data_IF_924764799130
#
_entry.id   IF_924764799130
#
_cell.length_a   1.000
_cell.length_b   1.000
_cell.length_c   1.000
_cell.angle_alpha   90.00
_cell.angle_beta   90.00
_cell.angle_gamma   90.00
#
_symmetry.space_group_name_H-M   'P 1'
#
loop_
_entity.id
_entity.type
_entity.pdbx_description
1 polymer ?
#
# COMPACT_ATOMS: atom_id res chain seq x y z
N UNK A 1 39.56 -98.26 -4.81
CA UNK A 1 40.44 -98.93 -5.95
C UNK A 1 39.69 -99.80 -7.05
N UNK A 2 39.75 -99.07 -8.31
CA UNK A 2 39.21 -99.92 -9.46
C UNK A 2 39.05 -101.63 -9.37
N UNK A 3 37.92 -102.12 -8.93
CA UNK A 3 37.89 -103.83 -9.29
C UNK A 3 37.97 -103.90 -10.56
N UNK A 4 38.99 -105.01 -10.69
CA UNK A 4 39.76 -105.21 -12.07
C UNK A 4 38.36 -106.38 -13.01
N UNK A 5 37.82 -107.32 -11.66
CA UNK A 5 37.03 -108.22 -12.02
C UNK A 5 35.38 -107.47 -12.95
N UNK A 6 35.74 -106.51 -13.36
CA UNK A 6 34.33 -105.34 -13.89
C UNK A 6 34.65 -105.19 -14.96
N UNK A 7 35.11 -105.88 -16.02
CA UNK A 7 35.57 -104.96 -17.41
C UNK A 7 35.12 -103.99 -18.32
N UNK A 8 34.28 -103.70 -18.07
CA UNK A 8 33.28 -103.03 -18.77
C UNK A 8 33.00 -101.59 -18.12
N UNK A 9 33.51 -101.75 -17.04
CA UNK A 9 33.89 -99.40 -16.64
C UNK A 9 34.55 -98.97 -17.61
N UNK A 10 34.25 -98.23 -18.67
CA UNK A 10 35.30 -97.42 -19.29
C UNK A 10 35.26 -95.76 -18.57
N UNK A 11 36.51 -95.02 -18.83
CA UNK A 11 37.06 -94.10 -17.69
C UNK A 11 36.66 -92.55 -18.63
N UNK A 12 36.66 -93.11 -19.91
CA UNK A 12 35.88 -91.95 -20.60
C UNK A 12 35.01 -90.81 -20.54
N UNK A 13 35.55 -89.94 -19.95
CA UNK A 13 34.71 -88.81 -19.35
C UNK A 13 35.27 -87.90 -18.25
N UNK A 14 36.32 -88.99 -17.90
CA UNK A 14 36.78 -88.20 -16.45
C UNK A 14 37.70 -86.78 -16.14
N UNK A 15 37.45 -86.00 -15.58
CA UNK A 15 38.62 -85.19 -15.17
C UNK A 15 39.07 -84.71 -13.90
N UNK A 16 40.45 -85.23 -13.93
CA UNK A 16 41.23 -85.17 -13.22
C UNK A 16 41.37 -83.50 -12.60
N UNK A 17 40.82 -83.57 -11.22
CA UNK A 17 40.88 -82.10 -10.19
C UNK A 17 41.51 -81.93 -9.59
N UNK A 18 42.48 -80.86 -8.99
CA UNK A 18 43.35 -80.95 -8.01
C UNK A 18 42.31 -79.93 -6.90
N UNK A 19 42.46 -80.52 -5.88
CA UNK A 19 42.22 -80.02 -5.03
C UNK A 19 42.11 -79.06 -4.58
N UNK A 20 41.36 -78.01 -4.25
CA UNK A 20 41.59 -76.61 -3.86
C UNK A 20 41.25 -76.41 -2.52
N UNK A 21 42.19 -75.55 -2.08
CA UNK A 21 41.71 -75.38 -0.28
C UNK A 21 40.59 -75.20 0.01
N UNK A 22 40.07 -76.30 1.32
CA UNK A 22 38.53 -77.04 1.37
C UNK A 22 38.09 -75.92 2.32
N UNK A 23 36.97 -75.07 1.78
CA UNK A 23 36.34 -73.85 2.82
C UNK A 23 35.56 -74.44 3.67
N UNK A 24 36.01 -74.50 4.91
CA UNK A 24 34.88 -75.30 5.77
C UNK A 24 33.43 -74.41 5.93
N UNK A 25 32.47 -75.04 6.58
CA UNK A 25 31.21 -74.04 6.71
C UNK A 25 31.42 -73.19 7.94
N UNK A 26 32.61 -73.46 8.51
CA UNK A 26 33.24 -72.42 10.11
C UNK A 26 33.80 -71.80 9.49
N UNK A 27 34.62 -71.46 8.58
CA UNK A 27 35.47 -70.83 7.90
C UNK A 27 34.90 -69.94 7.02
N UNK A 28 33.47 -70.23 6.20
CA UNK A 28 32.29 -69.30 5.35
C UNK A 28 31.33 -68.78 6.62
N UNK A 29 30.90 -69.14 8.13
CA UNK A 29 30.42 -68.11 8.63
C UNK A 29 31.15 -67.33 9.26
N UNK A 30 32.82 -67.76 9.57
CA UNK A 30 33.52 -66.75 10.20
C UNK A 30 33.39 -65.08 9.39
N UNK A 31 33.92 -65.51 7.70
CA UNK A 31 34.24 -65.10 6.26
C UNK A 31 32.60 -63.38 6.45
N UNK A 32 31.75 -64.51 6.74
CA UNK A 32 30.23 -63.64 6.68
C UNK A 32 30.17 -62.76 7.74
N UNK A 33 30.61 -63.45 8.84
CA UNK A 33 30.15 -62.73 10.46
C UNK A 33 30.88 -61.16 9.88
N UNK A 34 32.49 -61.62 9.23
CA UNK A 34 33.19 -60.44 9.45
C UNK A 34 32.86 -59.26 8.40
N UNK A 35 32.58 -59.96 7.17
CA UNK A 35 31.56 -58.99 5.98
C UNK A 35 29.84 -58.47 6.80
N UNK A 36 29.53 -59.09 7.26
CA UNK A 36 28.54 -58.32 7.70
C UNK A 36 28.81 -57.29 8.69
N UNK A 37 29.46 -57.50 9.94
CA UNK A 37 30.09 -56.17 10.22
C UNK A 37 30.36 -54.99 9.52
N UNK A 38 31.45 -54.93 8.59
CA UNK A 38 31.67 -54.28 7.90
C UNK A 38 30.56 -53.30 6.99
N UNK A 39 29.65 -54.44 6.78
CA UNK A 39 28.45 -53.60 5.97
C UNK A 39 27.60 -53.23 6.88
N UNK A 40 27.28 -53.47 8.59
CA UNK A 40 26.54 -52.79 9.52
C UNK A 40 27.28 -51.61 10.05
N UNK A 41 28.56 -51.44 9.77
CA UNK A 41 29.42 -50.57 10.23
C UNK A 41 29.15 -49.34 9.27
N UNK A 42 29.14 -49.51 7.76
CA UNK A 42 29.00 -48.35 6.96
C UNK A 42 27.85 -48.15 6.48
N UNK A 43 26.69 -48.98 7.20
CA UNK A 43 25.42 -48.78 6.72
C UNK A 43 24.91 -47.97 8.15
N UNK A 44 25.59 -48.08 9.21
CA UNK A 44 25.31 -46.94 10.48
C UNK A 44 25.89 -45.61 10.38
N UNK A 45 26.88 -45.79 9.50
CA UNK A 45 27.64 -44.45 9.12
C UNK A 45 26.53 -43.25 8.05
N UNK A 46 26.31 -44.62 6.44
CA UNK A 46 25.48 -44.13 6.10
C UNK A 46 24.17 -43.00 6.93
N UNK A 47 23.62 -44.15 7.79
CA UNK A 47 21.90 -43.33 8.53
C UNK A 47 22.23 -42.14 9.28
N UNK A 48 23.46 -42.36 9.84
CA UNK A 48 23.90 -40.93 11.07
C UNK A 48 24.28 -39.83 9.91
N UNK A 49 25.11 -40.13 8.41
CA UNK A 49 24.96 -38.82 7.96
C UNK A 49 23.77 -38.16 6.76
N UNK A 50 22.63 -39.55 6.80
CA UNK A 50 21.18 -38.78 6.28
C UNK A 50 20.57 -38.02 7.61
N UNK A 51 21.18 -38.40 8.53
CA UNK A 51 20.30 -37.58 10.01
C UNK A 51 20.17 -36.59 10.11
N UNK A 52 21.99 -36.63 9.86
CA UNK A 52 22.67 -34.94 10.14
C UNK A 52 22.51 -33.97 9.14
N UNK A 53 22.13 -33.83 7.71
CA UNK A 53 21.53 -33.94 6.27
C UNK A 53 20.49 -33.13 6.66
N UNK A 54 19.62 -33.95 7.37
CA UNK A 54 18.17 -33.47 7.22
C UNK A 54 17.89 -32.96 8.41
N UNK A 55 18.57 -32.71 9.54
CA UNK A 55 18.98 -31.93 10.90
C UNK A 55 19.84 -30.49 10.46
N UNK A 56 20.52 -30.20 9.36
CA UNK A 56 20.91 -29.47 8.69
C UNK A 56 20.05 -28.84 8.29
N UNK A 57 19.57 -29.34 7.75
CA UNK A 57 18.67 -28.62 6.31
C UNK A 57 17.52 -28.41 7.11
N UNK A 58 16.69 -28.48 8.16
CA UNK A 58 15.88 -28.14 8.81
C UNK A 58 16.33 -26.88 9.74
N UNK A 59 17.81 -26.77 10.42
CA UNK A 59 18.20 -26.02 11.16
C UNK A 59 18.70 -24.82 10.30
N UNK A 60 18.99 -25.03 9.17
CA UNK A 60 18.81 -23.80 7.85
C UNK A 60 17.72 -23.13 7.35
N UNK A 61 16.71 -24.76 7.32
CA UNK A 61 14.81 -23.62 6.94
C UNK A 61 14.54 -22.37 8.71
N UNK A 62 14.64 -23.21 9.50
CA UNK A 62 14.70 -22.43 10.93
C UNK A 62 15.29 -20.87 10.60
N UNK A 63 16.54 -20.88 10.70
CA UNK A 63 17.29 -19.95 10.75
C UNK A 63 16.93 -18.93 9.51
N UNK A 64 16.60 -19.36 8.31
CA UNK A 64 16.20 -18.39 7.39
C UNK A 64 14.69 -17.46 7.69
N UNK A 65 13.57 -18.47 8.27
CA UNK A 65 12.58 -17.95 8.93
C UNK A 65 12.71 -17.05 9.69
N UNK A 66 14.05 -16.94 10.77
CA UNK A 66 14.46 -16.13 11.80
C UNK A 66 14.74 -15.00 10.70
N UNK A 67 15.80 -15.30 10.01
CA UNK A 67 16.15 -14.14 9.52
C UNK A 67 15.17 -13.08 8.43
N UNK A 68 14.19 -13.87 8.03
CA UNK A 68 12.94 -13.16 7.67
C UNK A 68 12.25 -11.72 8.03
N UNK A 69 11.90 -12.81 9.45
CA UNK A 69 10.92 -12.16 10.67
C UNK A 69 11.64 -10.88 10.98
N UNK A 70 13.05 -11.23 11.19
CA UNK A 70 13.74 -9.88 11.47
C UNK A 70 14.13 -9.33 10.97
N UNK A 71 14.57 -9.21 9.49
CA UNK A 71 13.99 -8.44 8.72
C UNK A 71 12.79 -7.60 8.34
N UNK A 72 11.55 -8.13 8.48
CA UNK A 72 9.82 -7.86 8.07
C UNK A 72 10.25 -7.03 9.08
N UNK A 73 10.69 -7.43 10.41
CA UNK A 73 10.48 -6.23 11.87
C UNK A 73 11.11 -5.26 11.66
N UNK A 74 12.06 -5.30 10.95
CA UNK A 74 13.19 -4.01 10.99
C UNK A 74 12.59 -3.09 9.46
N UNK A 75 11.89 -3.74 8.79
CA UNK A 75 11.33 -3.16 8.03
C UNK A 75 9.59 -2.31 8.55
N UNK A 76 9.45 -2.98 9.27
CA UNK A 76 8.12 -2.72 9.81
C UNK A 76 8.19 -1.34 10.79
N UNK A 77 9.05 -1.43 11.84
CA UNK A 77 10.31 -0.68 12.56
C UNK A 77 10.60 0.73 12.05
N UNK A 78 11.07 0.69 10.63
CA UNK A 78 11.57 1.77 10.05
C UNK A 78 10.43 2.19 9.30
N UNK A 79 9.19 1.72 8.90
CA UNK A 79 8.49 2.45 8.28
C UNK A 79 7.34 3.03 9.70
N UNK A 80 7.23 2.24 10.54
CA UNK A 80 6.80 3.22 11.70
C UNK A 80 7.31 4.71 12.15
N UNK A 81 8.52 4.67 12.67
CA UNK A 81 9.23 5.63 12.21
C UNK A 81 9.46 6.99 10.98
N UNK A 82 9.17 6.49 9.74
CA UNK A 82 9.20 7.42 8.73
C UNK A 82 7.85 7.41 8.74
N UNK A 83 6.62 6.95 9.46
CA UNK A 83 5.13 7.30 9.51
C UNK A 83 5.11 8.44 10.65
N UNK A 84 6.02 7.92 11.54
CA UNK A 84 5.46 9.25 12.93
C UNK A 84 6.89 11.07 12.76
N UNK A 85 7.92 10.53 11.58
CA UNK A 85 8.36 11.16 11.00
C UNK A 85 7.63 12.33 10.11
N UNK A 86 7.31 11.90 9.47
CA UNK A 86 5.81 12.17 8.39
C UNK A 86 4.98 13.03 9.06
N UNK A 87 4.31 12.54 9.96
CA UNK A 87 2.75 13.29 10.56
C UNK A 87 3.57 14.26 11.12
N UNK A 88 5.17 13.94 11.98
CA UNK A 88 5.49 15.64 12.41
C UNK A 88 5.48 16.95 11.50
N UNK A 89 6.44 16.42 9.99
CA UNK A 89 6.69 17.22 9.13
C UNK A 89 5.51 17.94 8.51
N UNK A 90 4.40 16.93 8.07
CA UNK A 90 3.10 17.08 7.32
C UNK A 90 1.82 16.46 8.30
N UNK A 91 1.39 17.08 9.57
CA UNK A 91 -0.04 16.94 10.07
C UNK A 91 -1.49 16.69 9.17
N UNK A 92 -1.66 16.09 9.03
CA UNK A 92 -2.67 16.02 8.07
C UNK A 92 -4.24 15.35 8.86
N UNK A 93 -3.82 14.49 9.78
CA UNK A 93 -5.12 13.91 10.27
C UNK A 93 -5.74 14.59 11.70
N UNK A 94 -6.84 14.78 12.63
CA UNK A 94 -7.01 15.39 13.79
C UNK A 94 -5.78 14.78 14.67
N UNK A 95 -5.38 13.57 15.00
CA UNK A 95 -4.87 12.78 15.84
C UNK A 95 -3.44 13.36 15.71
N UNK A 96 -3.09 13.93 14.46
CA UNK A 96 -1.75 14.34 14.65
C UNK A 96 -1.52 16.00 14.85
N UNK A 97 -2.34 16.23 14.35
CA UNK A 97 -3.04 17.84 15.62
C UNK A 97 -3.04 17.89 16.94
N UNK A 98 -3.25 16.57 17.64
CA UNK A 98 -3.67 16.92 18.97
C UNK A 98 -2.04 16.24 19.21
N UNK A 99 -1.59 15.41 19.08
CA UNK A 99 0.07 15.21 19.62
C UNK A 99 0.87 16.45 19.28
N UNK A 100 0.62 17.08 18.16
CA UNK A 100 1.26 18.53 18.30
C UNK A 100 1.22 19.75 19.44
N UNK A 101 -0.47 19.62 19.56
CA UNK A 101 -0.80 20.54 20.29
C UNK A 101 -0.37 20.04 21.86
N UNK A 102 -0.11 18.74 22.08
CA UNK A 102 0.32 18.22 23.64
C UNK A 102 2.03 18.41 23.73
N UNK A 103 2.30 18.42 22.53
CA UNK A 103 4.07 18.76 22.47
C UNK A 103 4.09 19.80 22.57
N UNK A 104 3.59 20.85 22.28
CA UNK A 104 4.02 22.18 22.27
C UNK A 104 3.53 22.36 23.92
N UNK A 105 2.27 21.86 24.21
CA UNK A 105 2.11 22.53 25.42
C UNK A 105 3.03 21.65 26.84
N UNK A 106 3.83 20.62 26.24
CA UNK A 106 4.59 19.88 27.34
C UNK A 106 5.87 20.78 27.27
N UNK A 107 6.39 21.37 26.12
CA UNK A 107 7.70 21.95 25.79
C UNK A 107 7.24 23.69 26.54
N UNK A 108 5.92 24.11 26.47
CA UNK A 108 5.83 25.38 27.43
C UNK A 108 5.44 25.14 28.70
N UNK A 109 5.10 23.96 29.77
CA UNK A 109 5.47 23.48 30.82
C UNK A 109 6.64 23.41 31.31
N UNK A 110 7.80 22.58 30.44
CA UNK A 110 8.74 22.12 31.10
C UNK A 110 9.64 23.61 31.08
N UNK A 111 9.74 24.66 29.73
CA UNK A 111 10.03 25.47 29.55
C UNK A 111 10.07 26.76 30.95
N UNK A 112 8.62 26.81 31.31
CA UNK A 112 8.20 27.95 32.67
C UNK A 112 8.62 27.33 33.84
N UNK A 113 8.87 25.78 33.86
CA UNK A 113 9.69 25.27 34.93
C UNK A 113 10.96 25.37 35.18
N UNK A 114 11.70 25.55 34.25
CA UNK A 114 12.94 25.48 34.23
C UNK A 114 13.05 26.99 34.13
N UNK A 115 12.30 27.90 33.67
CA UNK A 115 12.65 29.86 34.13
C UNK A 115 12.28 29.96 35.37
N UNK A 116 11.58 29.40 36.28
CA UNK A 116 11.03 29.32 37.71
C UNK A 116 12.09 28.79 39.08
N UNK A 117 12.67 27.87 37.98
CA UNK A 117 13.48 27.38 39.19
C UNK A 117 14.59 27.68 38.68
N UNK A 118 15.11 28.77 38.15
CA UNK A 118 16.49 28.95 37.96
C UNK A 118 16.52 30.14 38.98
N UNK A 119 17.46 29.72 39.59
CA UNK A 119 18.11 30.86 41.06
C UNK A 119 18.78 31.77 40.41
N UNK A 120 19.49 31.92 39.44
CA UNK A 120 20.17 32.93 39.29
C UNK A 120 20.08 33.89 38.23
N UNK A 121 18.17 34.40 38.53
CA UNK A 121 17.57 34.98 37.42
C UNK A 121 16.79 36.14 38.82
N UNK A 122 17.13 37.09 38.72
CA UNK A 122 16.35 38.24 38.58
C UNK A 122 14.50 38.46 38.93
N UNK A 123 13.85 38.68 39.18
CA UNK A 123 12.42 38.79 39.43
C UNK A 123 12.03 39.36 37.61
N UNK A 124 12.27 40.51 37.41
CA UNK A 124 12.28 41.09 36.24
C UNK A 124 12.77 40.59 34.91
N UNK A 125 13.86 39.92 34.94
CA UNK A 125 14.84 39.00 34.13
C UNK A 125 14.01 37.81 33.78
N UNK A 126 13.14 36.79 35.04
CA UNK A 126 11.85 36.26 34.68
C UNK A 126 11.01 36.38 33.99
N UNK A 127 10.12 37.77 34.09
CA UNK A 127 9.48 38.05 33.35
C UNK A 127 9.91 38.40 32.25
N UNK A 128 11.09 38.46 32.09
CA UNK A 128 11.08 39.02 30.38
C UNK A 128 11.37 37.90 29.76
N UNK A 129 11.82 36.81 30.25
CA UNK A 129 11.79 35.57 30.02
C UNK A 129 10.79 34.94 29.54
N UNK A 130 9.83 35.06 30.21
CA UNK A 130 8.66 34.29 29.99
C UNK A 130 7.53 35.12 29.35
N UNK A 131 8.03 36.56 28.74
CA UNK A 131 7.12 37.10 27.46
C UNK A 131 7.74 36.47 26.45
N UNK A 132 9.26 36.46 26.25
CA UNK A 132 10.12 35.84 24.92
C UNK A 132 9.14 34.31 24.97
N UNK A 133 9.43 33.43 25.83
CA UNK A 133 8.26 32.13 25.89
C UNK A 133 7.02 32.39 25.44
N UNK A 134 6.13 33.58 25.71
CA UNK A 134 4.83 33.62 25.12
C UNK A 134 4.35 34.19 24.00
N UNK A 135 5.68 34.83 23.47
CA UNK A 135 5.87 35.00 22.11
C UNK A 135 6.54 33.84 20.91
N UNK A 136 7.28 33.03 21.51
CA UNK A 136 7.92 31.65 20.83
C UNK A 136 6.46 31.03 20.85
N UNK A 137 5.51 30.86 21.79
CA UNK A 137 4.26 29.71 22.05
C UNK A 137 3.36 30.13 20.84
N UNK A 138 2.76 31.47 21.27
CA UNK A 138 2.10 32.02 20.04
C UNK A 138 2.76 31.87 18.80
N UNK A 139 4.23 32.05 18.48
CA UNK A 139 4.61 31.62 17.03
C UNK A 139 4.50 30.09 16.44
N UNK A 140 4.76 29.14 17.57
CA UNK A 140 4.13 27.80 17.22
C UNK A 140 2.92 27.67 17.19
N UNK A 141 1.82 28.31 17.74
CA UNK A 141 0.63 28.09 17.90
C UNK A 141 0.15 28.15 16.25
N UNK A 142 0.44 29.71 15.62
CA UNK A 142 0.15 30.35 14.69
C UNK A 142 0.19 29.25 13.34
N UNK A 143 1.89 28.76 13.48
CA UNK A 143 2.59 27.79 12.64
C UNK A 143 1.90 26.40 12.40
N UNK A 144 1.14 25.77 13.73
CA UNK A 144 0.14 25.02 13.70
C UNK A 144 -1.34 25.47 12.60
N UNK A 145 -1.59 26.77 12.97
CA UNK A 145 -2.65 27.09 12.30
C UNK A 145 -2.60 27.14 10.84
N UNK A 146 -1.27 27.61 10.52
CA UNK A 146 -1.59 27.36 8.90
C UNK A 146 -1.37 25.87 8.28
N UNK A 147 -0.61 24.93 9.27
CA UNK A 147 -0.65 23.47 8.46
C UNK A 147 -2.22 23.11 8.73
N UNK A 148 -2.43 23.34 9.54
CA UNK A 148 -3.99 22.94 9.68
C UNK A 148 -4.86 23.60 8.29
N UNK A 149 -4.58 24.58 7.72
CA UNK A 149 -5.43 25.44 6.61
C UNK A 149 -5.09 24.69 5.47
N UNK A 150 -3.08 24.21 5.58
CA UNK A 150 -2.79 23.30 4.22
C UNK A 150 -2.93 22.06 4.22
N UNK A 151 -3.28 21.36 5.61
CA UNK A 151 -3.90 19.90 5.74
C UNK A 151 -5.33 19.97 5.35
N UNK A 152 -6.26 20.92 5.75
CA UNK A 152 -7.87 21.15 5.18
C UNK A 152 -7.58 21.44 3.37
N UNK A 153 -7.03 21.79 2.78
CA UNK A 153 -7.12 22.12 1.34
C UNK A 153 -6.15 20.80 0.99
N UNK A 154 -5.58 20.07 1.20
CA UNK A 154 -4.82 18.86 0.69
C UNK A 154 -5.76 17.67 1.13
N UNK A 155 -6.89 17.64 1.51
CA UNK A 155 -7.42 16.38 2.24
C UNK A 155 -8.54 16.73 1.43
N UNK A 156 -9.25 18.33 1.56
CA UNK A 156 -10.12 18.35 0.49
C UNK A 156 -10.08 17.91 -1.08
N UNK A 157 -8.79 17.93 -1.36
CA UNK A 157 -8.44 17.81 -2.95
C UNK A 157 -8.29 15.99 -2.30
N UNK A 158 -8.09 15.65 -2.00
CA UNK A 158 -7.98 14.05 -1.90
C UNK A 158 -8.98 13.42 -1.78
N UNK A 159 -10.12 13.93 -0.91
CA UNK A 159 -11.31 13.67 -1.01
C UNK A 159 -12.05 13.93 -2.19
N UNK A 160 -12.37 14.87 -2.81
CA UNK A 160 -12.67 15.10 -4.29
C UNK A 160 -12.04 14.07 -4.92
N UNK A 161 -10.48 13.71 -5.24
CA UNK A 161 -10.27 12.62 -6.07
C UNK A 161 -10.55 11.64 -5.92
N UNK A 162 -10.62 11.03 -4.51
CA UNK A 162 -10.58 9.27 -3.87
C UNK A 162 -12.49 9.53 -4.20
N UNK A 163 -13.29 10.38 -4.40
CA UNK A 163 -14.86 10.46 -4.59
C UNK A 163 -14.82 9.96 -6.74
N UNK A 164 -14.40 11.14 -7.17
CA UNK A 164 -14.05 10.77 -8.64
C UNK A 164 -13.59 8.86 -8.81
N UNK A 165 -12.60 8.45 -8.17
CA UNK A 165 -12.06 7.59 -8.34
C UNK A 165 -13.46 6.13 -8.07
N UNK A 166 -14.25 6.79 -6.85
CA UNK A 166 -14.65 5.90 -6.56
C UNK A 166 -16.11 5.58 -7.85
N UNK A 167 -16.27 6.86 -8.46
CA UNK A 167 -17.40 6.49 -9.69
C UNK A 167 -16.88 6.11 -10.74
N UNK A 168 -15.54 6.26 -10.94
CA UNK A 168 -15.14 5.78 -12.22
C UNK A 168 -14.68 4.29 -12.16
N UNK A 169 -14.78 4.08 -10.71
CA UNK A 169 -14.68 2.41 -10.59
C UNK A 169 -15.34 1.08 -11.23
N UNK A 170 -14.92 0.38 -11.94
CA UNK A 170 -15.98 -0.94 -12.48
C UNK A 170 -16.53 -1.52 -11.23
N UNK A 171 -17.44 -2.34 -11.60
CA UNK A 171 -18.58 -3.10 -11.15
C UNK A 171 -17.44 -4.19 -10.76
N UNK A 172 -17.70 -4.91 -10.00
CA UNK A 172 -17.52 -6.11 -9.61
C UNK A 172 -18.90 -7.01 -9.37
N UNK A 173 -19.22 -7.87 -10.67
CA UNK A 173 -19.83 -8.85 -10.36
C UNK A 173 -19.52 -10.29 -9.83
N UNK A 174 -19.88 -10.98 -9.20
CA UNK A 174 -19.36 -12.35 -8.39
C UNK A 174 -20.81 -13.17 -9.16
N UNK A 175 -19.80 -14.45 -10.01
CA UNK A 175 -20.52 -15.27 -10.57
C UNK A 175 -21.17 -16.28 -9.28
N UNK A 176 -22.13 -17.10 -9.74
CA UNK A 176 -22.45 -18.63 -8.69
C UNK A 176 -21.59 -19.43 -8.50
N UNK A 177 -20.43 -19.04 -9.30
CA UNK A 177 -19.23 -20.27 -8.97
C UNK A 177 -18.19 -19.42 -8.11
N UNK A 178 -18.13 -18.35 -7.77
CA UNK A 178 -17.58 -17.46 -6.55
C UNK A 178 -16.13 -17.11 -7.31
N UNK A 179 -16.18 -16.90 -8.74
CA UNK A 179 -15.25 -16.17 -9.51
C UNK A 179 -16.19 -14.80 -9.59
N UNK A 180 -15.09 -13.52 -9.81
CA UNK A 180 -15.38 -12.13 -9.74
C UNK A 180 -15.05 -11.54 -10.93
N UNK A 181 -15.98 -11.36 -11.88
CA UNK A 181 -15.49 -10.49 -12.84
C UNK A 181 -15.97 -8.82 -13.11
N UNK A 182 -15.08 -8.26 -13.45
CA UNK A 182 -15.15 -6.93 -13.57
C UNK A 182 -15.54 -6.02 -15.04
N UNK A 183 -16.90 -5.92 -14.58
CA UNK A 183 -17.62 -4.99 -15.72
C UNK A 183 -17.50 -3.50 -15.63
N UNK A 184 -17.20 -2.87 -16.89
CA UNK A 184 -17.07 -1.45 -17.16
C UNK A 184 -18.89 -1.18 -17.95
N UNK A 185 -19.39 -0.46 -17.36
CA UNK A 185 -20.59 -0.27 -17.67
C UNK A 185 -20.85 1.14 -18.03
N UNK A 186 -21.23 1.41 -19.42
CA UNK A 186 -21.37 2.73 -20.05
C UNK A 186 -21.50 4.38 -18.77
N UNK A 187 -22.26 4.21 -17.88
CA UNK A 187 -21.54 4.94 -16.89
C UNK A 187 -20.70 5.17 -16.02
N UNK A 188 -20.06 3.69 -15.67
CA UNK A 188 -18.96 3.99 -15.15
C UNK A 188 -17.52 4.69 -16.14
N UNK A 189 -17.61 4.45 -17.11
CA UNK A 189 -16.60 4.71 -18.50
C UNK A 189 -16.66 6.14 -18.93
N UNK A 190 -17.66 6.83 -18.59
CA UNK A 190 -18.37 8.00 -18.52
C UNK A 190 -18.01 8.91 -17.42
N UNK A 191 -18.09 8.40 -15.88
CA UNK A 191 -17.52 8.56 -15.07
C UNK A 191 -15.86 8.90 -14.83
N UNK A 192 -15.49 7.73 -15.60
CA UNK A 192 -13.79 8.39 -15.55
C UNK A 192 -13.39 9.28 -16.58
N UNK A 193 -14.48 9.35 -17.47
CA UNK A 193 -14.18 10.32 -18.55
C UNK A 193 -14.14 11.46 -18.31
N UNK A 194 -14.98 12.00 -17.34
CA UNK A 194 -15.25 12.79 -16.76
C UNK A 194 -14.48 13.00 -15.57
N UNK A 195 -13.95 12.24 -14.82
CA UNK A 195 -12.78 12.19 -13.54
C UNK A 195 -11.21 12.73 -14.49
N UNK A 196 -11.22 11.87 -16.03
CA UNK A 196 -9.83 12.97 -16.81
C UNK A 196 -9.85 14.14 -17.29
N UNK A 197 -10.77 14.59 -17.39
CA UNK A 197 -11.64 15.95 -17.92
C UNK A 197 -10.76 16.82 -17.02
N UNK A 198 -11.91 16.24 -15.56
CA UNK A 198 -11.59 17.48 -14.18
C UNK A 198 -10.19 17.51 -13.76
N UNK A 199 -9.39 16.28 -13.79
CA UNK A 199 -7.89 16.36 -13.38
C UNK A 199 -7.47 17.11 -14.22
N UNK A 200 -7.74 16.99 -15.82
CA UNK A 200 -6.57 17.72 -16.88
C UNK A 200 -7.06 19.28 -16.60
N UNK A 201 -8.40 19.88 -16.62
CA UNK A 201 -9.13 21.55 -16.20
C UNK A 201 -8.09 22.09 -14.91
N UNK A 202 -7.68 20.85 -14.03
CA UNK A 202 -6.81 21.25 -12.93
C UNK A 202 -5.01 21.26 -13.25
N UNK A 203 -4.53 20.95 -14.64
CA UNK A 203 -3.37 20.94 -14.19
C UNK A 203 -2.67 22.57 -15.21
N UNK A 204 -1.68 22.99 -14.73
CA UNK A 204 -1.07 24.14 -14.72
C UNK A 204 -0.24 24.37 -16.29
N UNK A 205 0.21 23.13 -16.19
CA UNK A 205 1.79 22.24 -17.35
C UNK A 205 1.20 22.33 -18.63
N UNK A 206 0.14 22.63 -18.81
CA UNK A 206 -1.07 22.60 -20.36
C UNK A 206 0.08 23.80 -21.29
N UNK A 207 0.29 23.06 -22.60
CA UNK A 207 0.65 24.09 -23.48
C UNK A 207 -0.62 24.72 -23.75
N UNK A 208 -0.67 25.96 -24.69
CA UNK A 208 -1.54 26.54 -25.09
C UNK A 208 -3.00 26.09 -26.13
N UNK A 209 -2.43 25.28 -27.18
CA UNK A 209 -2.95 24.72 -28.18
C UNK A 209 -3.89 23.23 -27.13
N UNK A 210 -2.72 22.56 -26.48
CA UNK A 210 -3.46 21.09 -25.55
C UNK A 210 -4.55 21.76 -24.46
N UNK A 211 -4.52 23.16 -24.00
CA UNK A 211 -5.00 23.50 -23.59
C UNK A 211 -6.99 24.02 -23.96
N UNK A 212 -6.44 24.70 -25.20
CA UNK A 212 -7.87 25.23 -26.16
C UNK A 212 -8.68 23.88 -26.35
N UNK A 213 -7.77 22.94 -27.28
CA UNK A 213 -8.25 21.54 -26.90
C UNK A 213 -8.85 20.99 -26.00
N UNK A 214 -8.28 20.72 -24.73
CA UNK A 214 -9.46 20.53 -23.10
C UNK A 214 -10.54 20.86 -22.93
N UNK A 215 -10.20 22.60 -22.73
CA UNK A 215 -11.84 23.41 -23.10
C UNK A 215 -13.10 22.78 -24.13
N UNK A 216 -12.22 22.54 -25.13
CA UNK A 216 -13.66 22.10 -26.47
C UNK A 216 -14.03 20.59 -25.68
N UNK A 217 -13.34 19.98 -25.10
CA UNK A 217 -13.48 18.58 -25.19
C UNK A 217 -14.35 18.88 -23.76
N UNK A 218 -14.31 19.53 -23.04
CA UNK A 218 -15.13 19.53 -21.80
C UNK A 218 -16.40 20.17 -21.92
N UNK A 219 -16.36 21.22 -23.29
CA UNK A 219 -17.60 22.05 -23.59
C UNK A 219 -18.45 21.17 -24.28
N UNK A 220 -17.71 20.48 -25.32
CA UNK A 220 -19.14 18.89 -26.12
C UNK A 220 -18.95 18.38 -24.92
N UNK A 221 -18.86 18.07 -23.73
CA UNK A 221 -19.36 17.13 -22.89
C UNK A 221 -20.25 17.35 -21.90
N UNK A 222 -19.95 18.77 -21.62
CA UNK A 222 -21.46 19.60 -21.03
C UNK A 222 -22.78 19.93 -21.97
N UNK A 223 -22.53 20.60 -23.07
CA UNK A 223 -23.54 21.35 -23.56
C UNK A 223 -24.53 19.65 -24.28
N UNK A 224 -24.12 18.09 -23.98
CA UNK A 224 -25.01 16.95 -24.07
C UNK A 224 -26.44 17.39 -23.37
N UNK A 225 -26.70 18.23 -21.96
CA UNK A 225 -27.73 18.37 -20.93
C UNK A 225 -27.70 20.11 -21.01
N UNK A 226 -28.68 20.86 -21.79
CA UNK A 226 -28.65 21.85 -21.82
C UNK A 226 -29.55 22.70 -20.09
N UNK A 227 -29.00 22.94 -19.06
CA UNK A 227 -28.95 23.82 -18.13
C UNK A 227 -28.46 24.88 -17.79
N UNK A 228 -28.83 25.61 -16.49
CA UNK A 228 -28.36 26.78 -16.15
C UNK A 228 -26.59 26.65 -15.71
N UNK A 229 -26.53 25.53 -15.24
CA UNK A 229 -25.33 25.07 -14.76
C UNK A 229 -24.65 25.13 -15.98
N UNK A 230 -24.70 24.41 -16.86
CA UNK A 230 -24.19 23.64 -18.35
C UNK A 230 -23.98 25.05 -18.84
N UNK A 231 -24.89 26.09 -19.30
CA UNK A 231 -25.05 27.35 -19.92
C UNK A 231 -23.38 28.39 -19.00
N UNK A 232 -22.98 28.81 -17.93
CA UNK A 232 -22.39 28.77 -16.91
C UNK A 232 -21.09 28.24 -17.00
N UNK A 233 -20.87 27.12 -17.24
CA UNK A 233 -19.38 26.56 -17.43
C UNK A 233 -18.76 26.74 -18.87
N UNK A 234 -19.96 26.61 -19.98
CA UNK A 234 -19.63 27.15 -21.08
C UNK A 234 -19.22 29.06 -21.61
N UNK A 235 -19.93 29.42 -20.74
CA UNK A 235 -19.64 31.31 -21.02
C UNK A 235 -17.85 31.12 -20.82
N UNK A 236 -17.56 30.31 -19.27
CA UNK A 236 -16.67 30.66 -18.69
C UNK A 236 -15.36 29.90 -19.17
N UNK A 237 -15.60 28.88 -19.91
CA UNK A 237 -14.82 27.82 -21.05
C UNK A 237 -14.30 28.83 -22.24
N UNK A 238 -15.68 29.86 -22.93
CA UNK A 238 -15.50 30.34 -23.63
C UNK A 238 -14.78 31.96 -23.35
N UNK A 239 -14.58 32.45 -22.22
CA UNK A 239 -13.98 32.87 -21.82
C UNK A 239 -12.24 33.07 -21.16
N UNK A 240 -12.41 32.25 -21.17
CA UNK A 240 -11.14 31.21 -20.92
C UNK A 240 -9.99 31.30 -22.07
N UNK A 241 -10.87 30.41 -23.09
CA UNK A 241 -10.09 30.26 -24.62
C UNK A 241 -9.97 31.89 -25.63
N UNK A 242 -11.05 32.68 -25.07
CA UNK A 242 -10.38 33.92 -25.62
C UNK A 242 -9.16 34.69 -24.87
N UNK A 243 -9.50 34.85 -23.67
CA UNK A 243 -8.33 35.25 -23.20
C UNK A 243 -6.71 34.77 -23.53
N UNK A 244 -7.05 33.43 -23.34
CA UNK A 244 -5.81 32.86 -24.24
C UNK A 244 -5.33 32.92 -25.55
N UNK A 245 -6.38 33.00 -26.56
CA UNK A 245 -6.19 33.82 -27.68
C UNK A 245 -5.54 35.15 -27.78
N UNK A 246 -6.25 35.84 -26.80
CA UNK A 246 -5.76 37.36 -26.65
C UNK A 246 -3.96 37.18 -26.28
N UNK A 247 -3.41 35.86 -25.74
CA UNK A 247 -1.97 35.73 -24.96
C UNK A 247 -1.96 36.29 -23.88
N UNK A 248 -3.22 36.05 -22.47
CA UNK A 248 -3.36 36.61 -21.34
C UNK A 248 -1.91 35.49 -21.12
N UNK A 249 -1.50 35.95 -19.90
CA UNK A 249 -0.42 35.13 -18.88
C UNK A 249 -1.39 33.84 -18.08
N UNK A 250 -1.33 33.10 -17.68
CA UNK A 250 -1.47 31.77 -17.23
C UNK A 250 -2.17 32.24 -15.81
N UNK A 251 -1.25 33.19 -15.11
CA UNK A 251 -1.10 33.39 -13.69
C UNK A 251 -2.40 34.06 -13.63
N UNK A 252 -2.58 35.42 -14.11
CA UNK A 252 -4.29 36.43 -14.59
C UNK A 252 -5.42 35.36 -14.04
N UNK A 253 -5.55 33.91 -14.81
CA UNK A 253 -6.40 33.05 -15.07
C UNK A 253 -6.53 32.57 -13.95
N UNK A 254 -5.84 32.07 -13.20
CA UNK A 254 -5.97 31.02 -11.73
C UNK A 254 -7.52 31.36 -11.12
N UNK A 255 -7.72 32.02 -10.98
CA UNK A 255 -9.53 32.35 -10.29
C UNK A 255 -10.38 31.85 -11.14
N UNK A 256 -10.54 31.84 -12.79
CA UNK A 256 -11.25 31.80 -13.49
C UNK A 256 -11.32 30.18 -13.78
N UNK A 257 -9.94 29.66 -13.80
CA UNK A 257 -9.88 28.33 -14.10
C UNK A 257 -10.16 27.53 -12.83
N UNK A 258 -10.04 27.98 -11.10
CA UNK A 258 -10.14 27.41 -10.17
C UNK A 258 -12.09 27.26 -9.96
N UNK A 259 -12.44 28.66 -10.53
CA UNK A 259 -14.36 28.24 -11.20
C UNK A 259 -14.56 27.82 -11.83
N UNK A 260 -14.17 27.35 -13.36
CA UNK A 260 -14.56 26.53 -13.94
C UNK A 260 -14.56 25.09 -13.34
N UNK A 261 -13.53 24.54 -12.85
CA UNK A 261 -13.33 23.61 -12.40
C UNK A 261 -13.93 22.90 -11.35
N UNK A 262 -14.58 23.73 -10.29
CA UNK A 262 -14.96 24.01 -8.99
C UNK A 262 -16.71 23.37 -9.40
N UNK A 263 -17.26 24.56 -11.05
CA UNK A 263 -18.43 24.41 -11.53
C UNK A 263 -18.76 23.09 -11.94
N UNK A 264 -17.22 22.42 -12.91
CA UNK A 264 -17.63 21.30 -13.58
C UNK A 264 -17.06 19.73 -12.38
N UNK A 265 -17.07 20.20 -11.32
CA UNK A 265 -16.69 19.27 -9.85
C UNK A 265 -18.25 19.11 -9.90
N UNK A 266 -19.38 20.08 -9.78
CA UNK A 266 -20.87 20.41 -9.36
C UNK A 266 -21.29 19.67 -10.48
N UNK A 267 -21.06 20.08 -11.69
CA UNK A 267 -21.51 19.12 -12.64
C UNK A 267 -21.57 17.41 -12.71
N UNK A 268 -20.19 16.96 -12.36
CA UNK A 268 -19.95 15.69 -12.09
C UNK A 268 -20.38 15.02 -11.12
N UNK A 269 -21.00 15.98 -10.09
CA UNK A 269 -21.86 15.68 -9.01
C UNK A 269 -23.18 15.71 -9.02
N UNK A 270 -23.98 16.16 -10.24
CA UNK A 270 -25.55 15.70 -10.31
C UNK A 270 -25.76 14.55 -10.69
N UNK A 271 -26.62 14.05 -10.05
CA UNK A 271 -27.16 12.52 -10.37
C UNK A 271 -28.03 12.75 -11.63
N UNK A 272 -28.47 13.57 -12.24
CA UNK A 272 -28.66 13.89 -13.86
C UNK A 272 -27.73 13.58 -15.04
N UNK A 273 -26.46 14.26 -14.23
CA UNK A 273 -25.82 13.99 -15.52
C UNK A 273 -24.83 12.77 -15.41
N UNK A 274 -24.32 12.36 -14.14
CA UNK A 274 -23.48 11.27 -13.90
C UNK A 274 -24.50 10.74 -12.80
N UNK A 275 -24.75 9.21 -13.23
CA UNK A 275 -26.12 8.27 -12.48
C UNK A 275 -24.91 7.82 -11.22
N UNK A 276 -23.17 7.23 -11.44
CA UNK A 276 -22.72 6.86 -10.39
C UNK A 276 -22.56 7.83 -9.00
N UNK A 277 -22.57 9.44 -9.22
CA UNK A 277 -23.04 10.28 -8.28
C UNK A 277 -24.03 9.94 -7.52
N UNK A 278 -24.98 9.24 -7.63
CA UNK A 278 -26.35 9.16 -6.42
C UNK A 278 -25.59 8.51 -5.69
N UNK A 279 -24.95 7.54 -5.08
CA UNK A 279 -24.29 7.14 -3.81
C UNK A 279 -24.22 7.89 -3.04
N UNK A 280 -23.28 9.33 -3.33
CA UNK A 280 -22.73 9.90 -2.85
C UNK A 280 -23.34 11.29 -2.65
N UNK A 281 -24.88 11.60 -3.30
CA UNK A 281 -26.05 12.21 -2.75
C UNK A 281 -26.68 12.26 -1.78
N UNK A 282 -26.28 12.54 -0.50
CA UNK A 282 -27.02 12.47 0.80
C UNK A 282 -28.40 12.78 0.65
N UNK A 283 -29.70 12.20 0.21
CA UNK A 283 -30.77 12.54 0.29
C UNK A 283 -30.87 12.68 1.81
N UNK A 284 -31.50 13.50 2.23
CA UNK A 284 -31.83 13.56 3.86
C UNK A 284 -32.92 12.32 4.05
N UNK A 285 -32.69 11.63 5.00
CA UNK A 285 -33.42 10.69 5.16
C UNK A 285 -34.96 10.97 5.65
N UNK A 286 -36.02 10.21 4.71
CA UNK A 286 -37.43 10.65 4.72
C UNK A 286 -37.90 9.48 5.80
N UNK A 287 -38.76 10.01 6.54
CA UNK A 287 -39.42 9.34 7.46
C UNK A 287 -40.79 8.56 6.66
N UNK A 288 -41.90 7.49 6.93
CA UNK A 288 -42.47 6.89 6.25
C UNK A 288 -43.59 7.82 5.55
N UNK A 289 -43.70 9.37 5.90
CA UNK A 289 -44.77 10.22 5.59
C UNK A 289 -44.10 11.14 4.81
N UNK A 290 -42.81 10.92 4.15
CA UNK A 290 -41.99 11.87 3.27
C UNK A 290 -41.62 13.28 3.61
N UNK A 291 -41.28 13.39 5.07
CA UNK A 291 -40.75 14.51 5.99
C UNK A 291 -39.22 14.06 6.02
N UNK A 292 -37.98 14.97 5.99
CA UNK A 292 -36.82 15.04 6.32
C UNK A 292 -36.84 14.95 7.91
N UNK A 293 -35.64 13.36 8.38
CA UNK A 293 -35.45 13.21 9.28
C UNK A 293 -35.06 14.61 10.08
N UNK A 294 -35.56 15.58 11.17
CA UNK A 294 -34.94 16.73 11.69
C UNK A 294 -33.15 15.97 12.16
N UNK A 295 -32.64 16.53 11.78
CA UNK A 295 -31.21 16.47 12.06
C UNK A 295 -30.56 16.81 13.76
N UNK A 296 -31.19 15.95 14.77
CA UNK A 296 -30.94 16.06 16.34
C UNK A 296 -29.45 16.36 16.24
N UNK A 297 -29.46 17.76 16.32
CA UNK A 297 -27.54 17.27 16.27
C UNK A 297 -26.96 17.40 18.52
N UNK A 298 -26.62 16.27 18.55
CA UNK A 298 -25.71 15.92 19.42
C UNK A 298 -24.69 16.62 19.69
#
# INVERSE_FOLDING_TARGET
>A
MPRHDLAELTKDGDRALTPRPYFSSADRDALVTEKVIVIQSHTRGMLARIRCRHLRAERYKLEKQRQCEEEEARIEDELMRRREVERRLHPRTYDDFITLYSEVEAWRLNETKRIKECEDMGKEEKHAALRELLSKEVKLLQTVDRLKIHARKYNRNTKINKKLEAMARPKVWTQSDGDSTIVHTPSTTRAKEFMDLYRALRLTTLTTNERLDLLLHVKWAVMEFPCKLTSDIAELLDREADLINRGRGSSSMKGLRERIANLFFDFINTPEFNPEAQPFHRMPKMDANGYPYAHVVA
#
